data_IF_663494289029
#
_entry.id   IF_663494289029
#
_cell.length_a   1.000
_cell.length_b   1.000
_cell.length_c   1.000
_cell.angle_alpha   90.00
_cell.angle_beta   90.00
_cell.angle_gamma   90.00
#
_symmetry.space_group_name_H-M   'P 1'
#
loop_
_entity.id
_entity.type
_entity.pdbx_description
1 polymer ?
#
# COMPACT_ATOMS: atom_id res chain seq x y z
N UNK A 1 79.20 -4.44 39.48
CA UNK A 1 79.48 -3.37 38.75
C UNK A 1 78.47 -2.68 38.81
N UNK A 2 77.39 -1.82 39.17
CA UNK A 2 76.45 -0.86 39.21
C UNK A 2 76.65 0.13 37.84
N UNK A 3 74.96 -0.76 37.44
CA UNK A 3 74.83 0.04 36.34
C UNK A 3 73.63 1.17 36.43
N UNK A 4 73.56 2.57 36.37
CA UNK A 4 72.65 3.20 36.45
C UNK A 4 72.16 3.75 35.16
N UNK A 5 71.25 3.08 34.97
CA UNK A 5 70.06 3.45 34.12
C UNK A 5 69.83 4.95 34.37
N UNK A 6 69.94 5.92 33.17
CA UNK A 6 69.17 7.01 33.32
C UNK A 6 68.07 7.18 32.59
N UNK A 7 67.19 7.48 32.63
CA UNK A 7 65.86 8.02 32.44
C UNK A 7 66.04 9.32 31.84
N UNK A 8 66.02 9.81 30.17
CA UNK A 8 66.08 11.36 29.63
C UNK A 8 65.05 11.81 30.41
N UNK A 9 65.09 12.81 30.26
CA UNK A 9 63.82 13.89 31.09
C UNK A 9 62.54 13.94 30.03
N UNK A 10 61.75 14.25 30.47
CA UNK A 10 60.05 14.03 29.07
C UNK A 10 60.19 15.24 28.75
N UNK A 11 60.32 15.69 27.40
CA UNK A 11 60.56 16.78 26.86
C UNK A 11 58.99 17.42 27.36
N UNK A 12 58.71 18.40 28.01
CA UNK A 12 57.63 19.34 28.58
C UNK A 12 57.01 19.97 27.19
N UNK A 13 55.96 19.70 26.58
CA UNK A 13 55.64 20.10 24.97
C UNK A 13 55.37 21.30 25.36
N UNK A 14 55.80 22.27 24.55
CA UNK A 14 55.80 23.45 24.94
C UNK A 14 54.38 24.38 25.02
N UNK A 15 54.16 25.48 26.14
CA UNK A 15 52.65 25.71 26.29
C UNK A 15 52.18 26.63 25.03
N UNK A 16 52.88 26.70 23.63
CA UNK A 16 52.36 26.94 22.41
C UNK A 16 51.97 25.68 21.68
N UNK A 17 52.54 24.20 21.78
CA UNK A 17 51.77 23.38 21.09
C UNK A 17 50.53 22.53 21.64
N UNK A 18 50.38 23.44 23.53
CA UNK A 18 49.17 22.79 24.34
C UNK A 18 48.13 24.09 23.72
N UNK A 19 48.60 25.38 23.48
CA UNK A 19 47.73 26.45 23.19
C UNK A 19 47.06 25.69 21.53
N UNK A 20 48.34 25.32 20.76
CA UNK A 20 47.74 25.21 19.38
C UNK A 20 46.73 23.82 19.25
N UNK A 21 46.62 23.05 20.37
CA UNK A 21 45.72 21.36 20.15
C UNK A 21 44.69 22.35 20.66
N UNK A 22 44.71 22.97 21.73
CA UNK A 22 43.10 23.27 22.41
C UNK A 22 42.47 24.65 21.11
N UNK A 23 43.43 25.28 20.63
CA UNK A 23 43.05 26.58 19.23
C UNK A 23 42.68 25.53 18.06
N UNK A 24 43.15 24.09 17.93
CA UNK A 24 42.77 23.10 16.96
C UNK A 24 41.10 22.83 17.02
N UNK A 25 41.22 22.19 18.53
CA UNK A 25 40.20 21.75 19.25
C UNK A 25 39.10 22.68 19.26
N UNK A 26 38.98 23.87 19.35
CA UNK A 26 38.66 24.85 19.56
C UNK A 26 37.71 25.44 18.11
N UNK A 27 38.55 25.30 17.18
CA UNK A 27 38.18 25.50 15.97
C UNK A 27 37.13 24.49 15.14
N UNK A 28 38.01 23.20 15.95
CA UNK A 28 36.84 21.88 15.22
C UNK A 28 35.43 21.67 16.06
N UNK A 29 35.32 22.33 17.08
CA UNK A 29 34.34 22.76 18.31
C UNK A 29 32.96 23.28 18.08
N UNK A 30 33.60 24.87 17.26
CA UNK A 30 32.81 26.07 16.77
C UNK A 30 32.36 25.65 15.43
N UNK A 31 32.47 24.79 14.23
CA UNK A 31 32.51 24.68 12.78
C UNK A 31 31.19 23.57 13.47
N UNK A 32 29.50 24.32 14.16
CA UNK A 32 29.02 23.85 13.52
C UNK A 32 28.46 23.28 12.06
N UNK A 33 27.99 22.31 11.84
CA UNK A 33 28.05 21.85 10.63
C UNK A 33 26.29 21.57 10.59
N UNK A 34 26.11 22.86 10.33
CA UNK A 34 24.42 22.94 10.23
C UNK A 34 24.01 22.20 8.66
N UNK A 35 24.06 20.82 9.15
CA UNK A 35 23.67 20.17 7.32
C UNK A 35 22.22 20.86 7.37
N UNK A 36 21.73 21.47 7.43
CA UNK A 36 20.26 22.00 6.72
C UNK A 36 19.76 21.14 5.82
N UNK A 37 19.17 19.63 5.82
CA UNK A 37 18.27 19.04 4.64
C UNK A 37 17.69 20.42 4.08
N UNK A 38 18.45 20.80 2.64
CA UNK A 38 18.36 21.67 1.59
C UNK A 38 16.78 21.29 1.25
N UNK A 39 15.86 21.79 1.36
CA UNK A 39 14.51 21.81 0.66
C UNK A 39 14.61 21.92 -0.90
N UNK A 40 14.52 20.90 -1.30
CA UNK A 40 14.91 20.61 -3.01
C UNK A 40 13.93 21.25 -3.67
N UNK A 41 14.38 22.62 -4.47
CA UNK A 41 13.43 23.88 -4.60
C UNK A 41 12.74 22.94 -5.83
N UNK A 42 12.70 21.30 -6.50
CA UNK A 42 12.35 21.14 -7.41
C UNK A 42 11.47 20.12 -7.39
N UNK A 43 11.59 19.56 -5.90
CA UNK A 43 10.75 18.07 -5.31
C UNK A 43 9.44 18.86 -5.60
N UNK A 44 8.73 19.66 -5.76
CA UNK A 44 7.35 20.10 -5.54
C UNK A 44 7.35 19.43 -7.32
N UNK A 45 8.15 20.13 -8.08
CA UNK A 45 8.01 19.66 -9.87
C UNK A 45 7.95 18.43 -10.20
N UNK A 46 8.93 17.67 -9.65
CA UNK A 46 9.55 16.40 -9.72
C UNK A 46 8.51 15.20 -9.16
N UNK A 47 7.85 15.70 -7.74
CA UNK A 47 6.76 14.70 -7.55
C UNK A 47 5.46 14.69 -8.44
N UNK A 48 5.26 15.72 -9.28
CA UNK A 48 4.14 16.30 -10.10
C UNK A 48 4.59 15.38 -11.57
N UNK A 49 5.33 15.47 -12.02
CA UNK A 49 6.69 14.91 -13.28
C UNK A 49 6.10 13.41 -12.80
N UNK A 50 6.51 12.98 -11.50
CA UNK A 50 6.59 11.18 -11.66
C UNK A 50 5.22 10.88 -11.06
N UNK A 51 4.31 11.65 -10.58
CA UNK A 51 2.76 11.14 -10.50
C UNK A 51 1.55 11.67 -11.73
N UNK A 52 2.54 12.57 -12.37
CA UNK A 52 1.39 12.47 -14.01
C UNK A 52 2.16 11.26 -14.63
N UNK A 53 3.66 10.91 -15.00
CA UNK A 53 3.95 9.40 -15.66
C UNK A 53 3.26 8.34 -15.25
N UNK A 54 3.46 8.31 -13.48
CA UNK A 54 2.73 7.01 -13.33
C UNK A 54 0.84 7.04 -13.12
N UNK A 55 0.13 8.10 -13.54
CA UNK A 55 -1.10 7.91 -13.80
C UNK A 55 -1.44 7.55 -15.25
N UNK A 56 -0.63 7.93 -16.26
CA UNK A 56 -0.69 7.34 -17.70
C UNK A 56 -0.50 6.15 -18.25
N UNK A 57 -0.20 5.48 -17.02
CA UNK A 57 -0.15 3.60 -17.33
C UNK A 57 -1.00 3.27 -16.96
N UNK A 58 -1.46 2.23 -18.06
CA UNK A 58 -2.92 1.20 -17.30
C UNK A 58 -3.05 0.98 -16.16
N UNK A 59 -4.05 0.57 -15.55
CA UNK A 59 -4.30 -0.21 -14.49
C UNK A 59 -3.26 -0.66 -13.45
N UNK A 60 -3.01 -0.26 -12.80
CA UNK A 60 -1.56 -0.74 -11.49
C UNK A 60 -1.95 -2.00 -10.49
N UNK A 61 -3.04 -2.51 -10.52
CA UNK A 61 -3.84 -3.95 -9.77
C UNK A 61 -2.66 -4.66 -10.10
N UNK A 62 -2.52 -5.60 -8.66
CA UNK A 62 -1.37 -6.56 -9.17
C UNK A 62 -1.80 -7.50 -9.84
N UNK A 63 -1.20 -8.10 -10.55
CA UNK A 63 -1.10 -8.85 -11.77
C UNK A 63 -1.08 -8.13 -13.68
N UNK A 64 -1.65 -7.16 -13.42
CA UNK A 64 -1.75 -6.11 -14.21
C UNK A 64 -0.60 -5.76 -15.40
N UNK A 65 -0.89 -5.45 -16.58
CA UNK A 65 0.97 -5.25 -17.60
C UNK A 65 1.24 -4.03 -16.67
N UNK A 66 0.67 -2.57 -16.34
CA UNK A 66 0.74 -1.52 -15.74
C UNK A 66 1.48 -1.39 -14.04
N UNK A 67 1.65 -2.37 -13.53
CA UNK A 67 2.01 -2.74 -12.45
C UNK A 67 3.97 -2.97 -12.58
N UNK A 68 4.01 -3.87 -14.21
CA UNK A 68 5.23 -4.17 -14.30
C UNK A 68 6.13 -2.67 -15.06
N UNK A 69 4.89 -2.03 -15.69
CA UNK A 69 5.57 -1.03 -16.39
C UNK A 69 5.72 0.37 -15.09
N UNK A 70 4.86 0.01 -14.23
CA UNK A 70 5.78 1.28 -12.89
C UNK A 70 6.92 0.99 -12.20
N UNK A 71 6.75 -0.77 -11.92
CA UNK A 71 8.08 -1.20 -11.50
C UNK A 71 9.51 -1.23 -12.07
N UNK A 72 9.37 -1.22 -13.37
CA UNK A 72 10.61 -0.76 -14.30
C UNK A 72 10.60 0.85 -14.47
N UNK A 73 9.79 1.49 -14.33
CA UNK A 73 9.51 3.03 -14.44
C UNK A 73 10.56 3.71 -13.52
N UNK A 74 10.35 3.08 -11.97
CA UNK A 74 10.82 3.23 -10.50
C UNK A 74 11.78 2.65 -10.55
N UNK A 75 12.38 1.59 -11.46
CA UNK A 75 13.59 0.76 -10.77
C UNK A 75 14.86 1.75 -11.70
N UNK A 76 14.08 2.09 -12.93
CA UNK A 76 15.04 3.24 -13.97
C UNK A 76 15.21 4.36 -13.35
N UNK A 77 14.25 4.92 -12.60
CA UNK A 77 14.42 6.15 -11.83
C UNK A 77 15.92 6.29 -10.46
N UNK A 78 15.50 5.35 -10.18
CA UNK A 78 16.81 4.99 -8.83
C UNK A 78 17.54 4.24 -9.60
N UNK A 79 17.93 4.00 -10.20
CA UNK A 79 19.22 3.44 -10.89
C UNK A 79 19.60 5.24 -11.55
N UNK A 80 19.26 5.67 -11.70
CA UNK A 80 19.71 6.66 -12.48
C UNK A 80 20.17 7.99 -11.40
N UNK A 81 19.08 7.96 -10.36
CA UNK A 81 19.33 8.62 -9.22
C UNK A 81 20.89 8.42 -8.43
N UNK A 82 20.76 7.26 -8.07
CA UNK A 82 21.87 6.67 -7.62
C UNK A 82 23.29 6.28 -8.33
N UNK A 83 23.60 6.23 -9.63
CA UNK A 83 24.40 5.71 -11.00
C UNK A 83 25.37 6.37 -10.52
N UNK A 84 25.98 7.62 -9.19
CA UNK A 84 27.09 7.73 -8.75
C UNK A 84 27.58 6.79 -7.35
N UNK A 85 26.72 6.41 -6.36
CA UNK A 85 26.61 5.75 -5.30
C UNK A 85 27.03 4.38 -5.50
N UNK A 86 28.36 4.33 -5.43
CA UNK A 86 28.51 2.64 -5.67
C UNK A 86 29.02 1.95 -4.74
N UNK A 87 27.83 2.45 -3.61
CA UNK A 87 27.96 1.05 -2.62
C UNK A 87 26.19 0.90 -2.60
N UNK A 88 25.53 1.86 -3.52
CA UNK A 88 23.68 1.45 -3.44
C UNK A 88 23.59 0.26 -4.87
N UNK A 89 22.57 -0.92 -4.53
CA UNK A 89 22.09 -1.77 -5.62
C UNK A 89 20.83 -1.74 -5.56
N UNK A 90 20.62 -1.43 -7.04
CA UNK A 90 19.17 -1.40 -7.24
C UNK A 90 18.45 -2.78 -7.97
N UNK A 91 17.48 -3.11 -8.01
CA UNK A 91 16.87 -4.16 -8.44
C UNK A 91 15.17 -4.58 -8.33
N UNK A 92 14.95 -5.23 -9.35
CA UNK A 92 13.08 -5.77 -9.28
C UNK A 92 13.41 -6.84 -8.34
N UNK A 93 12.42 -7.55 -7.15
CA UNK A 93 12.25 -8.42 -6.66
C UNK A 93 10.68 -8.92 -7.28
N UNK A 94 10.27 -9.99 -7.85
CA UNK A 94 9.28 -11.06 -8.47
C UNK A 94 9.11 -11.36 -6.96
N UNK A 95 7.13 -11.63 -7.03
CA UNK A 95 6.91 -12.32 -5.99
C UNK A 95 5.46 -13.15 -6.77
N UNK A 96 4.86 -14.68 -6.50
CA UNK A 96 4.28 -15.24 -6.97
C UNK A 96 3.30 -14.87 -5.87
N UNK A 97 2.30 -14.23 -6.62
CA UNK A 97 0.71 -14.02 -5.99
C UNK A 97 -0.43 -14.55 -6.79
N UNK A 98 -1.15 -15.21 -5.62
CA UNK A 98 -2.39 -15.10 -6.98
C UNK A 98 -3.02 -13.97 -7.56
N UNK A 99 -3.43 -13.84 -8.40
CA UNK A 99 -4.20 -12.89 -8.92
C UNK A 99 -6.08 -13.21 -9.29
N UNK A 100 -6.77 -12.09 -8.49
CA UNK A 100 -7.61 -12.28 -8.50
C UNK A 100 -8.60 -11.89 -10.49
N UNK A 101 -9.15 -12.75 -11.15
CA UNK A 101 -9.75 -12.36 -12.38
C UNK A 101 -11.43 -12.27 -11.98
N UNK A 102 -12.04 -11.08 -12.36
CA UNK A 102 -13.06 -10.67 -12.12
C UNK A 102 -13.82 -10.84 -13.67
N UNK A 103 -15.11 -11.29 -13.13
CA UNK A 103 -16.35 -11.23 -14.22
C UNK A 103 -17.28 -10.55 -14.11
N UNK A 104 -17.84 -10.20 -14.88
CA UNK A 104 -19.11 -9.54 -14.74
C UNK A 104 -20.73 -10.74 -14.01
N UNK A 105 -20.95 -10.55 -12.77
CA UNK A 105 -22.14 -10.85 -12.91
C UNK A 105 -23.50 -10.62 -13.70
N UNK A 106 -24.60 -11.77 -13.49
CA UNK A 106 -26.03 -11.10 -14.19
C UNK A 106 -27.19 -11.40 -13.03
N UNK A 107 -27.92 -10.64 -12.11
CA UNK A 107 -29.32 -10.95 -11.77
C UNK A 107 -30.56 -10.80 -12.30
N UNK A 108 -31.04 -11.63 -12.29
CA UNK A 108 -32.45 -11.96 -13.08
C UNK A 108 -33.49 -12.30 -11.68
N UNK A 109 -34.74 -11.91 -12.32
CA UNK A 109 -35.80 -12.10 -11.45
C UNK A 109 -36.60 -13.67 -12.11
N UNK A 110 -36.52 -14.67 -10.94
CA UNK A 110 -37.54 -15.82 -11.62
C UNK A 110 -38.90 -15.39 -11.93
N UNK A 111 -39.41 -16.37 -13.43
CA UNK A 111 -40.56 -16.17 -13.54
C UNK A 111 -40.97 -14.93 -14.80
N UNK A 112 -39.95 -14.14 -15.32
CA UNK A 112 -39.99 -13.24 -15.85
C UNK A 112 -39.25 -13.95 -17.42
N UNK A 113 -40.35 -13.50 -18.13
CA UNK A 113 -40.27 -14.22 -19.91
C UNK A 113 -39.85 -12.53 -20.31
N UNK A 114 -38.50 -12.34 -21.06
CA UNK A 114 -37.61 -11.77 -21.77
C UNK A 114 -37.45 -10.70 -20.96
N UNK A 115 -37.18 -10.47 -19.61
CA UNK A 115 -36.42 -9.93 -18.70
C UNK A 115 -34.72 -9.50 -19.47
N UNK A 116 -34.94 -8.34 -19.79
CA UNK A 116 -33.22 -7.88 -19.39
C UNK A 116 -32.39 -8.39 -18.17
N UNK A 117 -31.11 -9.11 -18.19
CA UNK A 117 -31.13 -9.09 -16.63
C UNK A 117 -29.98 -7.98 -16.08
N UNK A 118 -29.66 -7.51 -15.21
CA UNK A 118 -29.11 -6.37 -13.95
C UNK A 118 -28.27 -7.04 -14.29
N UNK A 119 -26.71 -5.93 -14.97
CA UNK A 119 -25.46 -6.61 -15.01
C UNK A 119 -24.84 -6.17 -13.52
N UNK A 120 -24.13 -6.66 -12.98
CA UNK A 120 -23.53 -6.92 -11.67
C UNK A 120 -21.92 -6.51 -12.05
N UNK A 121 -21.51 -5.63 -12.18
CA UNK A 121 -19.89 -5.45 -11.87
C UNK A 121 -19.57 -5.77 -11.05
N UNK A 122 -18.24 -5.98 -10.91
CA UNK A 122 -17.35 -7.29 -10.05
C UNK A 122 -16.80 -5.61 -8.46
N UNK A 123 -16.76 -6.03 -8.08
CA UNK A 123 -16.36 -5.55 -6.58
C UNK A 123 -15.41 -5.24 -5.91
N UNK A 124 -14.23 -4.80 -6.64
CA UNK A 124 -12.86 -5.34 -5.51
C UNK A 124 -13.12 -4.72 -4.64
N UNK A 125 -12.76 -5.54 -3.32
CA UNK A 125 -12.66 -5.10 -1.84
C UNK A 125 -11.60 -5.63 -1.27
N UNK A 126 -10.94 -4.30 -0.54
CA UNK A 126 -9.88 -4.76 0.28
C UNK A 126 -9.97 -6.18 1.21
N UNK A 127 -10.90 -5.95 1.94
CA UNK A 127 -10.70 -6.82 3.15
C UNK A 127 -11.63 -8.59 2.91
N UNK A 128 -12.08 -8.83 1.41
CA UNK A 128 -12.81 -10.25 1.56
C UNK A 128 -12.57 -10.14 -0.26
N UNK A 129 -12.12 -11.72 -0.49
CA UNK A 129 -12.73 -11.27 -1.86
C UNK A 129 -13.76 -13.42 -1.97
N UNK A 130 -14.49 -12.78 -2.73
CA UNK A 130 -15.99 -14.16 -2.10
C UNK A 130 -15.80 -15.19 -3.27
N UNK A 131 -16.10 -15.97 -3.15
CA UNK A 131 -15.77 -17.45 -4.32
C UNK A 131 -16.68 -16.87 -5.44
N UNK A 132 -16.74 -16.80 -6.34
CA UNK A 132 -17.35 -17.10 -7.79
C UNK A 132 -18.41 -17.97 -7.54
N UNK A 133 -19.37 -17.78 -7.89
CA UNK A 133 -20.88 -18.64 -7.79
C UNK A 133 -20.40 -19.70 -9.19
N UNK A 134 -21.32 -20.84 -8.95
CA UNK A 134 -21.11 -22.15 -10.42
C UNK A 134 -21.31 -21.26 -11.17
N UNK A 135 -21.10 -22.51 -12.44
CA UNK A 135 -21.86 -21.94 -13.57
C UNK A 135 -23.42 -22.24 -14.01
N UNK A 136 -24.04 -22.61 -13.03
CA UNK A 136 -25.54 -22.44 -12.28
C UNK A 136 -26.09 -21.50 -12.15
N UNK A 137 -25.10 -20.72 -11.64
CA UNK A 137 -25.19 -19.11 -10.36
C UNK A 137 -26.07 -20.19 -8.42
N UNK A 138 -26.79 -18.88 -8.25
CA UNK A 138 -27.33 -19.07 -7.36
C UNK A 138 -28.84 -18.31 -7.33
N UNK A 139 -30.01 -19.43 -7.15
CA UNK A 139 -30.99 -18.86 -7.04
C UNK A 139 -31.40 -18.86 -4.99
N UNK A 140 -31.90 -18.06 -4.84
CA UNK A 140 -32.64 -17.31 -3.37
C UNK A 140 -33.63 -16.41 -3.03
N UNK A 141 -34.71 -15.98 -2.52
CA UNK A 141 -35.46 -15.12 -2.42
C UNK A 141 -34.57 -14.40 -1.97
N UNK A 142 -35.16 -12.71 -2.15
CA UNK A 142 -34.28 -11.41 -2.15
C UNK A 142 -34.52 -10.73 -0.61
N UNK A 143 -33.76 -10.50 0.30
CA UNK A 143 -34.10 -9.76 1.33
C UNK A 143 -32.92 -8.27 1.02
N UNK A 144 -33.64 -7.14 1.39
CA UNK A 144 -33.61 -5.76 1.47
C UNK A 144 -32.93 -5.74 2.95
N UNK A 145 -31.65 -5.74 3.56
CA UNK A 145 -31.28 -5.36 4.83
C UNK A 145 -30.82 -4.04 5.41
N UNK A 146 -30.78 -2.75 4.97
CA UNK A 146 -30.32 -1.79 5.19
C UNK A 146 -28.72 -1.61 5.14
N UNK A 147 -28.29 -1.51 6.19
CA UNK A 147 -26.89 -1.38 6.52
C UNK A 147 -26.14 -2.77 7.24
N UNK A 148 -27.05 -3.75 7.05
CA UNK A 148 -26.80 -5.25 7.83
C UNK A 148 -26.52 -4.91 9.50
N UNK A 149 -27.11 -4.25 10.34
CA UNK A 149 -27.23 -4.27 11.81
C UNK A 149 -28.15 -5.35 11.78
N UNK A 150 -27.90 -6.19 12.73
CA UNK A 150 -28.51 -7.46 13.14
C UNK A 150 -30.17 -7.55 13.58
N UNK A 151 -30.74 -6.13 13.91
CA UNK A 151 -31.64 -5.56 14.14
C UNK A 151 -32.93 -6.01 12.66
N UNK A 152 -31.95 -5.61 11.81
CA UNK A 152 -32.41 -5.35 10.35
C UNK A 152 -32.90 -6.16 9.95
N UNK A 153 -32.15 -7.94 10.15
CA UNK A 153 -32.47 -9.47 9.95
C UNK A 153 -34.05 -9.64 10.63
N UNK A 154 -33.88 -9.30 11.28
CA UNK A 154 -35.75 -9.37 12.66
C UNK A 154 -36.43 -9.50 11.42
N UNK A 155 -37.37 -11.06 11.47
CA UNK A 155 -38.54 -11.40 10.67
C UNK A 155 -38.26 -11.99 9.16
N UNK A 156 -36.87 -11.67 9.06
CA UNK A 156 -36.89 -12.54 7.74
C UNK A 156 -35.95 -13.42 7.43
N UNK A 157 -36.43 -14.40 6.60
CA UNK A 157 -35.71 -15.33 6.17
C UNK A 157 -34.67 -15.26 6.21
N UNK A 158 -33.50 -15.22 6.22
CA UNK A 158 -32.14 -15.39 5.69
C UNK A 158 -31.64 -16.30 5.07
N UNK A 159 -31.90 -17.57 6.07
CA UNK A 159 -31.40 -19.38 5.20
C UNK A 159 -31.56 -19.37 3.77
N UNK A 160 -30.13 -19.12 3.06
CA UNK A 160 -30.90 -19.32 1.56
C UNK A 160 -30.81 -18.27 0.62
N UNK A 161 -30.81 -17.05 1.67
CA UNK A 161 -31.44 -16.03 0.88
C UNK A 161 -30.36 -15.19 -0.05
N UNK A 162 -30.62 -14.45 -1.18
CA UNK A 162 -29.95 -13.14 -1.53
C UNK A 162 -30.15 -11.83 -0.85
N UNK A 163 -28.65 -11.44 -0.07
CA UNK A 163 -29.12 -10.51 0.78
C UNK A 163 -28.36 -8.92 0.02
N UNK A 164 -29.17 -7.82 -0.20
CA UNK A 164 -28.95 -6.52 -0.51
C UNK A 164 -28.96 -5.38 0.49
N UNK A 165 -27.72 -4.68 0.24
CA UNK A 165 -27.63 -4.02 1.71
C UNK A 165 -26.43 -2.87 0.86
N UNK A 166 -26.68 -1.90 1.63
CA UNK A 166 -25.57 -0.73 1.10
C UNK A 166 -24.35 -1.00 1.32
N UNK A 167 -23.45 -0.45 0.52
CA UNK A 167 -22.19 -0.45 0.19
C UNK A 167 -21.46 -0.16 1.48
N UNK A 168 -21.67 1.03 2.08
CA UNK A 168 -21.11 1.74 3.67
C UNK A 168 -21.74 0.49 4.41
N UNK A 169 -21.85 -0.30 4.58
CA UNK A 169 -22.27 -0.85 5.43
C UNK A 169 -20.73 -1.84 6.01
N UNK A 170 -19.71 -1.41 6.57
CA UNK A 170 -18.69 -1.59 6.92
C UNK A 170 -18.46 -3.45 7.18
N UNK A 171 -18.29 -3.77 8.34
CA UNK A 171 -18.05 -5.62 8.64
C UNK A 171 -19.78 -5.85 8.24
N UNK A 172 -20.96 -5.02 8.66
CA UNK A 172 -22.29 -5.54 8.64
C UNK A 172 -22.34 -7.09 7.93
N UNK A 173 -21.77 -6.99 6.24
CA UNK A 173 -22.21 -8.29 5.98
C UNK A 173 -21.48 -9.66 6.16
N UNK A 174 -21.00 -9.54 7.51
CA UNK A 174 -20.54 -10.77 7.86
C UNK A 174 -22.05 -11.17 8.93
N UNK A 175 -22.73 -10.41 9.12
CA UNK A 175 -24.41 -11.06 9.62
C UNK A 175 -24.98 -11.75 8.85
N UNK A 176 -25.27 -11.06 7.43
CA UNK A 176 -25.47 -12.02 6.74
C UNK A 176 -25.12 -13.42 6.31
N UNK A 177 -23.71 -13.53 6.38
CA UNK A 177 -23.08 -14.88 5.96
C UNK A 177 -23.52 -15.71 7.54
N UNK A 178 -23.24 -15.03 8.40
CA UNK A 178 -23.76 -15.94 9.72
C UNK A 178 -24.51 -16.46 9.83
N UNK A 179 -25.87 -15.62 9.72
CA UNK A 179 -27.21 -16.45 9.56
C UNK A 179 -27.64 -16.80 8.32
N UNK A 180 -26.10 -17.32 7.19
CA UNK A 180 -26.65 -18.58 6.66
C UNK A 180 -27.52 -17.59 4.81
N UNK A 181 -27.41 -16.36 4.91
CA UNK A 181 -27.53 -16.35 3.36
C UNK A 181 -26.13 -16.43 1.99
N UNK A 182 -26.84 -17.19 1.18
CA UNK A 182 -26.28 -17.60 -0.32
C UNK A 182 -25.52 -16.83 -0.89
N UNK A 183 -26.33 -15.58 -1.13
CA UNK A 183 -25.62 -14.63 -1.54
C UNK A 183 -25.34 -12.91 -1.19
N UNK A 184 -24.64 -12.12 -1.34
CA UNK A 184 -24.59 -10.77 -0.81
C UNK A 184 -24.62 -9.93 -2.02
N UNK A 185 -25.34 -8.81 -2.26
CA UNK A 185 -25.36 -7.73 -3.76
C UNK A 185 -25.13 -6.43 -2.84
N UNK A 186 -24.48 -5.12 -3.01
CA UNK A 186 -24.54 -3.91 -2.40
C UNK A 186 -25.47 -3.17 -3.33
N UNK A 187 -25.97 -2.39 -2.64
CA UNK A 187 -26.09 -0.97 -3.44
C UNK A 187 -25.44 0.42 -3.29
N UNK A 188 -25.27 0.88 -4.18
CA UNK A 188 -24.48 2.26 -4.38
C UNK A 188 -25.80 3.19 -3.78
N UNK A 189 -26.04 3.65 -2.99
CA UNK A 189 -27.21 4.89 -2.67
C UNK A 189 -25.93 5.91 -2.38
N UNK A 190 -25.98 7.05 -2.80
CA UNK A 190 -25.84 8.41 -2.44
C UNK A 190 -24.09 8.41 -2.06
N UNK A 191 -23.53 9.17 -2.76
CA UNK A 191 -22.14 9.68 -2.50
C UNK A 191 -22.23 11.58 -2.09
#
# INVERSE_FOLDING_TARGET
MNSIFAIPARKVLSSLCIAMLFASCFVFCFTVQDSFAKKSSDSAKQFRKTTYALSLLHDRFTGSQGVKEAARFIHDHFKADFSNHKSVKTGIQSFLLPVTHFKIGTLKRAGIINQQPVMLPPLRLNAVTPPTTTKEGITGHIIYVKNGDLVEFNGKDVQGAIVIMNLASGKNWVNAAQLGASALSTLMTGI
#
